data_IF_676859298664
#
_entry.id   IF_676859298664
#
_cell.length_a   1.000
_cell.length_b   1.000
_cell.length_c   1.000
_cell.angle_alpha   90.00
_cell.angle_beta   90.00
_cell.angle_gamma   90.00
#
_symmetry.space_group_name_H-M   'P 1'
#
loop_
_entity.id
_entity.type
_entity.pdbx_description
1 polymer ?
#
# COMPACT_ATOMS: atom_id res chain seq x y z
N UNK A 1 15.50 -4.52 -11.26
CA UNK A 1 14.73 -3.85 -10.75
C UNK A 1 14.38 -3.70 -9.67
N UNK A 2 14.49 -3.05 -8.83
CA UNK A 2 14.16 -3.53 -6.96
C UNK A 2 12.74 -3.06 -6.43
N UNK A 3 11.77 -3.71 -6.78
CA UNK A 3 10.54 -3.59 -6.32
C UNK A 3 9.60 -2.23 -5.70
N UNK A 4 10.61 -1.91 -4.95
CA UNK A 4 10.94 -1.06 -3.29
C UNK A 4 10.33 0.55 -4.07
N UNK A 5 10.62 0.19 -5.69
CA UNK A 5 10.81 1.57 -6.25
C UNK A 5 9.90 2.36 -7.13
N UNK A 6 8.46 1.58 -6.85
CA UNK A 6 7.55 1.78 -7.79
C UNK A 6 6.68 1.91 -6.73
N UNK A 7 5.51 3.11 -7.24
CA UNK A 7 4.27 3.51 -6.76
C UNK A 7 3.21 2.81 -7.94
N UNK A 8 3.01 1.96 -7.20
CA UNK A 8 1.17 1.17 -8.18
C UNK A 8 0.09 1.68 -7.26
N UNK A 9 -0.68 2.25 -8.20
CA UNK A 9 -1.66 2.25 -7.49
C UNK A 9 -3.02 1.21 -8.22
N UNK A 10 -3.41 0.98 -7.00
CA UNK A 10 -4.78 0.03 -8.13
C UNK A 10 -5.78 0.71 -7.25
N UNK A 11 -7.04 0.31 -8.45
CA UNK A 11 -8.17 -0.03 -8.01
C UNK A 11 -8.80 -0.89 -7.10
N UNK A 12 -9.44 -0.67 -5.93
CA UNK A 12 -10.13 -2.09 -5.31
C UNK A 12 -11.50 -1.57 -5.16
N UNK A 13 -12.29 -2.29 -5.58
CA UNK A 13 -13.99 -2.40 -5.52
C UNK A 13 -14.39 -1.94 -3.73
N UNK A 14 -15.59 -1.39 -3.75
CA UNK A 14 -15.72 -0.30 -2.30
C UNK A 14 -16.08 -1.86 -1.12
N UNK A 15 -17.05 -2.90 -1.48
CA UNK A 15 -17.01 -4.00 -0.60
C UNK A 15 -15.34 -4.39 -0.32
N UNK A 16 -14.80 -4.86 -0.96
CA UNK A 16 -13.06 -5.30 -0.84
C UNK A 16 -12.45 -4.01 0.30
N UNK A 17 -12.86 -2.84 -0.26
CA UNK A 17 -12.24 -1.92 0.64
C UNK A 17 -13.28 -1.88 1.96
N UNK A 18 -14.12 -1.80 2.33
CA UNK A 18 -14.87 -1.74 3.39
C UNK A 18 -14.41 -3.17 4.42
N UNK A 19 -14.48 -4.65 3.51
CA UNK A 19 -13.96 -5.35 4.54
C UNK A 19 -12.75 -5.59 5.48
N UNK A 20 -11.98 -4.50 4.88
CA UNK A 20 -10.57 -4.07 5.29
C UNK A 20 -10.84 -3.01 6.62
N UNK A 21 -11.12 -2.15 6.14
CA UNK A 21 -10.95 -0.37 6.95
C UNK A 21 -12.07 -0.81 7.99
N UNK A 22 -12.97 -1.56 8.06
CA UNK A 22 -13.77 -1.72 9.54
C UNK A 22 -13.52 -2.54 10.18
N UNK A 23 -12.57 -3.10 10.26
CA UNK A 23 -11.55 -4.92 11.01
C UNK A 23 -10.05 -4.51 11.24
N UNK A 24 -9.65 -3.69 12.59
CA UNK A 24 -9.04 -3.82 12.93
C UNK A 24 -7.75 -4.92 13.03
N UNK A 25 -7.76 -5.84 12.85
CA UNK A 25 -7.32 -7.29 13.03
C UNK A 25 -6.89 -7.20 11.40
N UNK A 26 -7.74 -6.75 10.32
CA UNK A 26 -7.17 -7.00 9.25
C UNK A 26 -6.54 -6.38 8.38
N UNK A 27 -6.31 -4.30 8.95
CA UNK A 27 -5.56 -3.95 8.55
C UNK A 27 -4.24 -4.17 9.19
N UNK A 28 -4.21 -5.02 10.59
CA UNK A 28 -3.06 -5.12 11.21
C UNK A 28 -1.93 -6.47 10.40
N UNK A 29 -2.91 -7.70 9.95
CA UNK A 29 -2.59 -8.19 9.04
C UNK A 29 -2.44 -7.66 7.94
N UNK A 30 -2.34 -7.28 7.26
CA UNK A 30 -2.12 -6.50 5.95
C UNK A 30 -0.78 -5.87 6.18
N UNK A 31 -0.58 -4.74 6.60
CA UNK A 31 0.55 -4.00 7.64
C UNK A 31 1.61 -5.04 7.95
N UNK A 32 1.41 -6.46 8.77
CA UNK A 32 2.63 -6.42 8.85
C UNK A 32 3.29 -7.51 7.92
N UNK A 33 1.90 -8.39 7.16
CA UNK A 33 2.33 -9.26 6.02
C UNK A 33 3.00 -7.89 5.08
N UNK A 34 2.64 -7.17 4.95
CA UNK A 34 3.63 -6.38 3.46
C UNK A 34 4.62 -5.54 4.13
N UNK A 35 5.09 -5.63 5.91
CA UNK A 35 6.40 -5.40 6.21
C UNK A 35 7.29 -6.17 6.39
N UNK A 36 6.98 -7.78 6.78
CA UNK A 36 7.52 -8.92 7.08
C UNK A 36 8.60 -9.16 5.71
N UNK A 37 7.92 -8.79 4.41
CA UNK A 37 7.71 -9.76 3.03
C UNK A 37 8.76 -8.87 1.78
N UNK A 38 8.91 -7.47 2.83
CA UNK A 38 9.97 -6.45 2.37
C UNK A 38 11.39 -7.09 1.29
N UNK A 39 11.87 -8.20 2.34
CA UNK A 39 13.25 -9.53 2.29
C UNK A 39 12.51 -10.43 1.25
N UNK A 40 11.69 -11.15 1.44
CA UNK A 40 11.29 -12.55 1.08
C UNK A 40 9.66 -13.00 1.20
N UNK A 41 9.10 -13.77 1.03
CA UNK A 41 7.90 -14.02 1.43
C UNK A 41 8.03 -15.34 2.70
N UNK A 42 6.94 -15.03 3.85
CA UNK A 42 6.91 -15.58 4.86
C UNK A 42 5.79 -16.62 4.89
N UNK A 43 6.02 -17.49 6.53
CA UNK A 43 5.05 -18.50 6.47
C UNK A 43 3.79 -17.88 7.19
N UNK A 44 2.75 -18.55 6.75
CA UNK A 44 1.75 -18.35 7.53
C UNK A 44 1.90 -18.09 9.15
N UNK A 45 2.24 -18.97 9.22
CA UNK A 45 2.72 -19.49 11.16
C UNK A 45 3.38 -18.53 11.65
N UNK A 46 4.25 -17.75 11.04
CA UNK A 46 5.35 -16.70 11.79
C UNK A 46 4.26 -15.20 11.16
N UNK A 47 3.58 -15.00 10.19
CA UNK A 47 3.01 -14.05 10.65
C UNK A 47 1.82 -14.08 11.37
N UNK A 48 1.54 -15.42 12.39
CA UNK A 48 0.29 -15.87 12.39
C UNK A 48 1.09 -15.36 14.97
N UNK A 49 2.25 -15.71 14.64
CA UNK A 49 3.01 -15.78 15.50
C UNK A 49 3.08 -14.29 16.03
N UNK A 50 3.61 -13.78 14.73
CA UNK A 50 4.29 -11.82 14.97
C UNK A 50 2.78 -11.08 15.21
N UNK A 51 1.63 -11.54 14.83
CA UNK A 51 0.35 -10.81 15.44
C UNK A 51 -0.21 -11.53 16.95
N UNK A 52 0.54 -11.90 17.19
CA UNK A 52 0.09 -12.72 18.09
C UNK A 52 -1.41 -13.35 18.25
N UNK A 53 -1.85 -14.17 17.22
CA UNK A 53 -3.54 -14.73 16.74
C UNK A 53 -3.12 -16.78 16.40
N UNK A 54 -4.13 -16.92 16.81
CA UNK A 54 -4.05 -18.07 16.61
C UNK A 54 -4.02 -18.52 14.55
N UNK A 55 -3.45 -19.20 14.74
CA UNK A 55 -3.05 -20.42 13.07
C UNK A 55 -4.58 -19.73 12.36
N UNK A 56 -5.30 -20.50 12.78
CA UNK A 56 -6.62 -20.61 12.10
C UNK A 56 -7.31 -19.70 12.08
N UNK A 57 -7.41 -19.01 12.88
CA UNK A 57 -7.93 -17.32 12.52
C UNK A 57 -7.33 -16.42 11.57
N UNK A 58 -5.92 -16.31 11.72
CA UNK A 58 -4.89 -16.27 10.81
C UNK A 58 -5.48 -16.63 9.24
N UNK A 59 -5.46 -17.89 8.86
CA UNK A 59 -6.02 -18.38 7.96
C UNK A 59 -7.48 -18.33 7.43
N UNK A 60 -8.41 -18.68 8.12
CA UNK A 60 -9.71 -17.43 8.27
C UNK A 60 -9.75 -16.54 7.50
N UNK A 61 -9.08 -15.55 8.34
CA UNK A 61 -9.28 -14.16 7.30
C UNK A 61 -8.33 -14.16 6.46
N UNK A 62 -7.30 -14.53 5.75
CA UNK A 62 -6.68 -14.88 4.55
C UNK A 62 -7.54 -15.20 3.29
N UNK A 63 -8.23 -16.31 3.54
CA UNK A 63 -9.13 -17.16 2.70
C UNK A 63 -10.17 -16.18 2.90
N UNK A 64 -10.73 -15.63 3.61
CA UNK A 64 -12.10 -15.31 3.15
C UNK A 64 -12.50 -14.12 3.19
N UNK A 65 -11.71 -13.37 3.61
CA UNK A 65 -11.39 -11.54 3.90
C UNK A 65 -10.58 -10.79 2.89
N UNK A 66 -9.40 -11.35 2.93
CA UNK A 66 -8.46 -10.65 2.37
C UNK A 66 -7.38 -11.59 1.21
N UNK A 67 -8.63 -12.52 0.53
CA UNK A 67 -7.73 -13.28 -0.65
C UNK A 67 -7.38 -12.95 -1.60
N UNK A 68 -7.74 -11.19 -2.15
CA UNK A 68 -6.94 -10.89 -3.49
C UNK A 68 -5.67 -9.74 -2.73
N UNK A 69 -5.77 -9.47 -1.42
CA UNK A 69 -4.17 -9.33 -1.35
C UNK A 69 -2.73 -9.83 -0.94
N UNK A 70 -3.36 -11.13 -0.90
CA UNK A 70 -1.88 -12.20 -0.86
C UNK A 70 -2.12 -13.56 -1.78
N UNK A 71 -0.45 -13.91 -2.09
CA UNK A 71 -0.62 -15.32 -2.97
C UNK A 71 0.84 -15.88 -2.44
N UNK A 72 0.77 -16.80 -2.45
CA UNK A 72 1.79 -17.91 -2.61
C UNK A 72 2.98 -17.57 -3.19
N UNK A 73 4.35 -17.04 -2.60
CA UNK A 73 5.49 -16.69 -3.22
C UNK A 73 6.06 -17.78 -3.63
N UNK A 74 6.43 -18.90 -2.28
CA UNK A 74 7.45 -20.04 -2.76
C UNK A 74 6.81 -21.11 -1.96
N UNK A 75 6.90 -22.55 -2.57
CA UNK A 75 6.43 -23.43 -1.73
C UNK A 75 7.88 -24.23 -1.77
N UNK A 76 8.09 -24.38 -0.43
CA UNK A 76 9.16 -25.59 0.11
C UNK A 76 8.67 -26.69 0.53
N UNK A 77 9.57 -27.89 0.25
CA UNK A 77 9.14 -29.23 1.11
C UNK A 77 9.70 -29.54 2.60
N UNK A 78 9.34 -29.78 3.30
CA UNK A 78 10.33 -29.89 4.84
C UNK A 78 8.99 -30.72 5.85
N UNK A 79 11.13 -32.12 5.90
CA UNK A 79 10.45 -33.26 6.28
C UNK A 79 8.97 -34.26 5.61
N UNK A 80 9.34 -33.67 4.81
CA UNK A 80 7.87 -34.79 3.68
C UNK A 80 6.38 -33.73 3.96
N UNK A 81 6.39 -33.00 4.44
CA UNK A 81 5.18 -31.92 4.19
C UNK A 81 5.15 -30.81 3.48
N UNK A 82 4.16 -29.50 2.70
CA UNK A 82 4.41 -28.61 1.72
C UNK A 82 4.52 -27.83 2.69
N UNK A 83 5.29 -26.29 3.07
CA UNK A 83 4.98 -25.22 3.47
C UNK A 83 4.88 -24.22 2.21
N UNK A 84 3.80 -23.69 2.61
CA UNK A 84 3.22 -22.71 1.80
C UNK A 84 3.85 -20.87 2.31
N UNK A 85 5.06 -20.43 1.62
CA UNK A 85 5.19 -18.73 2.02
C UNK A 85 4.76 -18.26 1.19
N UNK A 86 3.98 -17.20 1.86
CA UNK A 86 2.92 -16.08 1.38
C UNK A 86 3.92 -14.95 1.51
N UNK A 87 3.22 -13.94 0.44
CA UNK A 87 3.58 -12.62 0.44
C UNK A 87 2.37 -11.85 -0.09
N UNK A 88 2.19 -10.24 -0.18
CA UNK A 88 1.15 -9.77 -1.06
C UNK A 88 1.33 -10.07 -2.34
N UNK A 89 0.41 -9.55 -3.02
CA UNK A 89 0.16 -10.33 -4.17
C UNK A 89 0.23 -8.82 -5.24
N UNK A 90 0.42 -7.62 -4.24
CA UNK A 90 1.03 -6.48 -5.12
C UNK A 90 2.30 -5.97 -4.24
N UNK A 91 3.36 -6.07 -3.68
CA UNK A 91 4.21 -5.67 -2.59
C UNK A 91 4.69 -3.76 -2.77
N UNK A 92 4.04 -3.37 -3.49
CA UNK A 92 4.18 -1.89 -3.95
C UNK A 92 3.06 -1.17 -4.21
N UNK A 93 1.79 -1.68 -3.75
CA UNK A 93 0.85 -1.14 -4.25
C UNK A 93 0.21 -0.18 -3.58
N UNK A 94 -0.28 1.31 -3.59
CA UNK A 94 -1.32 1.50 -2.73
C UNK A 94 -2.89 1.24 -2.96
N UNK A 95 -3.89 1.01 -2.93
CA UNK A 95 -4.93 0.78 -3.21
C UNK A 95 -5.99 1.53 -2.78
N UNK A 96 -6.85 2.13 -3.69
CA UNK A 96 -7.94 3.33 -3.74
C UNK A 96 -9.27 2.68 -3.96
N UNK A 97 -10.01 3.53 -2.96
CA UNK A 97 -11.32 3.15 -3.98
C UNK A 97 -12.65 4.50 -3.77
N UNK A 98 -13.51 4.88 -4.77
CA UNK A 98 -14.37 5.57 -4.48
C UNK A 98 -15.61 5.85 -4.33
N UNK A 99 -15.82 6.83 -3.75
CA UNK A 99 -17.00 6.94 -2.89
C UNK A 99 -18.15 7.42 -3.97
N UNK A 100 -19.17 7.89 -3.14
CA UNK A 100 -20.35 8.04 -4.00
C UNK A 100 -20.57 9.43 -4.38
N UNK A 101 -19.81 10.22 -3.45
CA UNK A 101 -19.50 11.72 -2.75
C UNK A 101 -18.22 12.08 -3.48
N UNK A 102 -17.46 10.97 -4.50
CA UNK A 102 -16.40 11.64 -5.47
C UNK A 102 -15.16 11.82 -4.18
N UNK A 103 -15.20 10.96 -3.01
CA UNK A 103 -13.96 10.89 -2.43
C UNK A 103 -13.38 9.85 -2.31
N UNK A 104 -11.75 9.62 -2.17
CA UNK A 104 -10.74 8.94 -2.73
C UNK A 104 -10.73 8.68 -1.27
N UNK A 105 -10.48 6.89 -0.67
CA UNK A 105 -10.16 5.91 -0.04
C UNK A 105 -8.78 5.40 -0.17
N UNK A 106 -7.96 5.41 0.95
CA UNK A 106 -6.63 4.66 0.21
C UNK A 106 -6.41 4.04 1.23
N UNK A 107 -6.05 2.52 0.97
CA UNK A 107 -5.41 1.41 1.67
C UNK A 107 -3.75 1.27 1.08
N UNK A 108 -3.22 1.96 2.34
CA UNK A 108 -1.33 1.68 1.86
C UNK A 108 -0.72 0.75 3.23
N UNK A 109 -0.74 -0.42 3.35
CA UNK A 109 -0.42 -1.61 4.22
C UNK A 109 1.00 -0.72 4.82
N UNK A 110 2.22 -0.43 3.82
CA UNK A 110 2.95 -0.21 4.70
C UNK A 110 3.18 0.75 5.02
N UNK A 111 2.19 2.36 4.96
CA UNK A 111 2.36 3.39 5.77
C UNK A 111 1.35 3.20 6.29
N UNK A 112 0.79 2.23 6.77
CA UNK A 112 -0.41 1.86 8.10
C UNK A 112 -1.30 2.93 7.12
N UNK A 113 -2.05 3.45 6.54
CA UNK A 113 -3.31 4.20 6.36
C UNK A 113 -4.04 3.68 5.64
N UNK A 114 -5.17 3.79 6.43
CA UNK A 114 -6.32 2.89 6.05
C UNK A 114 -7.73 4.08 6.17
N UNK A 115 -8.36 4.62 5.64
CA UNK A 115 -9.32 5.73 5.81
C UNK A 115 -9.47 6.62 4.13
N UNK A 116 -9.86 7.79 4.81
CA UNK A 116 -10.30 8.73 3.58
C UNK A 116 -8.91 9.42 3.57
N UNK A 117 -8.66 10.04 2.13
CA UNK A 117 -7.50 10.64 1.67
C UNK A 117 -7.53 12.32 2.24
N UNK A 118 -8.35 12.00 2.33
CA UNK A 118 -8.31 13.65 3.14
C UNK A 118 -8.19 13.80 4.61
N UNK A 119 -8.11 12.71 5.48
CA UNK A 119 -7.69 12.17 6.73
C UNK A 119 -6.27 11.08 6.98
N UNK A 120 -6.22 10.64 5.76
CA UNK A 120 -5.02 9.86 6.57
C UNK A 120 -3.88 9.80 5.33
N UNK A 121 -3.55 11.13 4.41
CA UNK A 121 -2.96 11.52 3.65
C UNK A 121 -2.16 10.59 2.63
N UNK A 122 -1.23 10.25 2.60
CA UNK A 122 -0.46 9.50 1.63
C UNK A 122 1.16 9.56 2.38
N UNK A 123 1.88 8.38 1.79
CA UNK A 123 3.34 8.13 2.39
C UNK A 123 4.56 9.17 1.86
N UNK A 124 4.00 10.07 0.98
CA UNK A 124 4.66 10.75 0.31
C UNK A 124 4.35 12.52 1.07
N UNK A 125 3.96 12.08 2.09
CA UNK A 125 3.20 13.46 3.61
C UNK A 125 4.60 13.75 3.94
N UNK A 126 5.53 12.54 4.42
CA UNK A 126 6.95 12.89 5.57
C UNK A 126 7.73 13.37 4.65
N UNK A 127 7.80 13.55 2.98
CA UNK A 127 8.94 14.17 2.44
C UNK A 127 9.32 15.67 2.53
N UNK A 128 10.65 15.91 2.43
CA UNK A 128 10.51 17.59 2.65
C UNK A 128 10.62 18.05 1.25
N UNK A 129 9.75 19.43 1.03
CA UNK A 129 9.57 20.17 -0.08
C UNK A 129 10.68 20.11 -1.44
N UNK A 130 12.17 20.00 -0.86
CA UNK A 130 12.78 19.96 -2.27
C UNK A 130 12.86 18.05 -2.42
N UNK A 131 12.60 17.10 -1.74
CA UNK A 131 12.43 15.79 -2.17
C UNK A 131 11.34 15.20 -2.83
N UNK A 132 10.11 16.26 -2.55
CA UNK A 132 8.78 15.86 -3.27
C UNK A 132 8.84 16.41 -4.86
N UNK A 133 9.95 17.56 -5.05
CA UNK A 133 9.50 18.05 -6.15
C UNK A 133 10.82 17.57 -6.82
N UNK A 134 12.15 16.69 -6.30
CA UNK A 134 12.58 16.19 -7.03
C UNK A 134 12.16 15.09 -7.64
N UNK A 135 11.15 14.05 -6.47
CA UNK A 135 11.02 12.85 -7.22
C UNK A 135 9.26 13.09 -7.91
N UNK A 136 8.87 13.82 -7.92
CA UNK A 136 8.01 14.45 -8.86
C UNK A 136 8.79 14.83 -10.34
N UNK A 137 10.02 15.66 -10.53
CA UNK A 137 10.44 15.55 -11.47
C UNK A 137 10.82 14.55 -11.98
N UNK A 138 11.03 13.37 -11.16
CA UNK A 138 11.44 11.93 -12.02
C UNK A 138 10.51 11.40 -12.50
N UNK A 139 9.26 11.24 -11.54
CA UNK A 139 7.98 10.94 -12.47
C UNK A 139 7.50 11.29 -13.76
N UNK A 140 7.84 12.77 -13.85
CA UNK A 140 7.43 13.59 -14.91
C UNK A 140 7.86 13.16 -16.37
N UNK A 141 9.62 12.91 -16.32
CA UNK A 141 10.61 12.62 -16.92
C UNK A 141 10.47 11.06 -17.51
N UNK A 142 9.49 10.10 -16.86
CA UNK A 142 9.57 8.62 -16.73
C UNK A 142 8.03 8.07 -17.67
N UNK A 143 8.47 7.58 -18.46
CA UNK A 143 7.89 6.87 -19.79
C UNK A 143 6.36 6.46 -19.61
N UNK A 144 5.68 6.11 -18.06
CA UNK A 144 4.12 6.41 -17.90
C UNK A 144 3.59 7.47 -17.28
N UNK A 145 4.09 8.47 -17.05
CA UNK A 145 3.38 10.03 -17.27
C UNK A 145 2.61 10.25 -18.07
N UNK A 146 1.41 10.76 -17.67
CA UNK A 146 0.31 10.84 -18.38
C UNK A 146 -0.47 12.29 -18.29
N UNK A 147 0.77 12.96 -18.16
CA UNK A 147 0.26 14.33 -17.58
C UNK A 147 -0.34 14.88 -16.49
N UNK A 148 -0.16 16.47 -16.50
CA UNK A 148 -0.87 16.88 -15.42
C UNK A 148 -1.87 16.66 -14.58
N UNK A 149 -2.60 17.01 -13.79
CA UNK A 149 -3.91 17.35 -13.34
C UNK A 149 -4.76 18.52 -14.46
N UNK A 150 -5.67 17.93 -15.03
CA UNK A 150 -6.89 19.15 -15.13
C UNK A 150 -7.29 19.56 -14.47
N UNK A 151 -7.65 21.04 -14.14
CA UNK A 151 -8.49 21.98 -13.27
C UNK A 151 -9.36 21.23 -12.57
N UNK A 152 -10.20 20.30 -13.06
CA UNK A 152 -11.55 19.65 -13.04
C UNK A 152 -10.92 18.51 -11.87
N UNK A 153 -9.59 17.37 -12.49
CA UNK A 153 -8.91 16.63 -11.51
C UNK A 153 -8.10 17.08 -10.13
N UNK A 154 -7.75 18.58 -10.50
CA UNK A 154 -7.15 19.21 -9.16
C UNK A 154 -8.19 19.66 -8.91
N UNK A 155 -9.44 19.45 -8.59
CA UNK A 155 -10.41 20.32 -7.98
C UNK A 155 -11.09 18.85 -7.25
N UNK A 156 -10.91 18.11 -8.07
CA UNK A 156 -11.06 16.12 -7.22
C UNK A 156 -9.97 15.87 -6.38
N UNK A 157 -8.54 16.61 -6.21
CA UNK A 157 -7.58 16.52 -5.51
C UNK A 157 -7.93 17.50 -4.34
N UNK A 158 -8.40 18.95 -4.34
CA UNK A 158 -8.60 19.75 -3.73
C UNK A 158 -9.52 19.28 -2.68
N UNK A 159 -10.92 18.42 -2.81
CA UNK A 159 -11.93 18.24 -2.11
C UNK A 159 -11.42 16.66 -1.30
N UNK A 160 -10.25 16.14 -1.65
CA UNK A 160 -9.69 15.35 -0.74
C UNK A 160 -8.52 15.43 -0.04
N UNK A 161 -8.43 17.17 0.09
CA UNK A 161 -7.54 17.46 1.23
C UNK A 161 -6.07 17.48 0.51
N UNK A 162 -5.73 17.47 -0.90
CA UNK A 162 -4.79 17.59 -1.85
C UNK A 162 -4.81 18.59 -2.14
N UNK A 163 -3.77 19.76 -1.87
CA UNK A 163 -3.64 21.22 -2.49
C UNK A 163 -2.17 21.31 -3.05
N UNK A 164 -1.44 22.31 -3.76
CA UNK A 164 -0.43 22.77 -4.44
C UNK A 164 0.43 23.14 -3.43
N UNK A 165 1.54 22.46 -3.34
CA UNK A 165 2.35 21.94 -4.68
C UNK A 165 2.24 20.67 -4.11
N UNK A 166 1.79 19.60 -5.44
CA UNK A 166 1.40 18.27 -5.96
C UNK A 166 2.42 17.72 -5.14
N UNK A 167 2.32 16.59 -4.96
CA UNK A 167 3.52 15.43 -5.01
C UNK A 167 2.89 14.48 -6.10
N UNK A 168 4.26 13.26 -6.02
CA UNK A 168 4.30 12.35 -6.89
C UNK A 168 2.93 11.53 -6.84
N UNK A 169 2.56 10.98 -5.57
CA UNK A 169 1.50 10.57 -5.16
C UNK A 169 0.06 10.97 -5.63
N UNK A 170 -0.16 12.29 -5.54
CA UNK A 170 -0.77 12.48 -6.51
C UNK A 170 -1.52 12.71 -7.98
N UNK A 171 -0.24 12.88 -8.36
CA UNK A 171 0.01 12.26 -9.72
C UNK A 171 -0.30 11.05 -10.12
N UNK A 172 -0.04 10.39 -9.41
CA UNK A 172 -0.09 8.66 -9.68
C UNK A 172 -1.29 8.33 -9.41
N UNK A 173 -2.13 9.09 -8.05
CA UNK A 173 -3.50 8.97 -7.81
C UNK A 173 -4.62 9.69 -9.35
N UNK A 174 -4.47 10.35 -9.57
CA UNK A 174 -5.36 10.84 -10.82
C UNK A 174 -4.99 10.32 -12.08
N UNK A 175 -3.75 9.65 -11.88
CA UNK A 175 -2.58 8.72 -13.54
C UNK A 175 -3.68 7.09 -12.89
N UNK A 176 -4.14 7.16 -12.04
CA UNK A 176 -5.08 5.83 -11.90
C UNK A 176 -6.53 5.99 -12.02
N UNK A 177 -7.12 7.26 -11.39
CA UNK A 177 -8.44 7.43 -11.67
C UNK A 177 -8.76 7.33 -13.20
N UNK A 178 -7.59 8.30 -13.91
CA UNK A 178 -8.16 8.18 -15.71
C UNK A 178 -8.37 6.39 -16.00
N UNK A 179 -7.59 6.02 -15.26
CA UNK A 179 -7.46 4.39 -15.66
C UNK A 179 -8.41 3.61 -15.79
N UNK A 180 -9.30 3.67 -14.13
CA UNK A 180 -10.66 3.02 -13.42
C UNK A 180 -11.80 2.38 -14.56
N UNK A 181 -11.90 3.66 -15.65
CA UNK A 181 -12.69 2.87 -16.53
C UNK A 181 -12.75 1.68 -17.90
N UNK A 182 -11.30 1.52 -17.66
CA UNK A 182 -10.41 0.46 -18.58
C UNK A 182 -9.89 -0.67 -17.70
N UNK A 183 -9.49 -0.23 -16.37
CA UNK A 183 -9.38 -1.37 -15.56
C UNK A 183 -7.84 -1.32 -16.20
N UNK A 184 -6.96 -0.26 -15.94
CA UNK A 184 -5.79 -0.18 -16.13
C UNK A 184 -5.32 0.49 -14.56
N UNK A 185 -4.07 -0.14 -14.23
CA UNK A 185 -3.09 0.32 -12.95
C UNK A 185 -2.44 1.31 -13.24
N UNK A 186 -2.23 2.33 -12.35
CA UNK A 186 -1.32 3.47 -12.44
C UNK A 186 -0.12 2.85 -11.96
N UNK A 187 1.17 2.68 -13.02
CA UNK A 187 2.27 2.65 -12.28
C UNK A 187 3.41 3.86 -12.13
N UNK A 188 3.94 4.36 -11.56
CA UNK A 188 5.15 5.41 -11.79
C UNK A 188 6.19 4.78 -11.03
N UNK A 189 7.10 5.12 -11.33
CA UNK A 189 9.18 4.83 -10.87
C UNK A 189 9.20 6.13 -10.04
N UNK A 190 9.98 5.81 -8.82
CA UNK A 190 10.34 6.79 -8.16
C UNK A 190 11.81 6.86 -7.66
N UNK A 191 12.54 7.47 -7.67
CA UNK A 191 14.08 7.26 -7.10
C UNK A 191 14.37 6.81 -5.60
N UNK A 192 14.65 5.53 -6.05
CA UNK A 192 15.29 4.27 -4.47
C UNK A 192 15.71 4.90 -3.62
N UNK A 193 16.94 5.36 -4.05
CA UNK A 193 17.98 6.51 -3.24
C UNK A 193 17.92 7.14 -2.77
N UNK A 194 16.82 7.78 -2.71
CA UNK A 194 16.42 9.07 -2.85
C UNK A 194 14.86 9.02 -1.18
N UNK A 195 14.02 7.83 -1.92
CA UNK A 195 12.72 7.87 -1.10
C UNK A 195 13.23 7.95 0.57
N UNK A 196 12.54 8.72 1.22
CA UNK A 196 12.28 8.99 2.74
C UNK A 196 11.73 7.71 2.87
N UNK A 197 10.30 7.56 2.47
CA UNK A 197 9.58 6.41 3.08
C UNK A 197 10.17 4.70 2.75
N UNK A 198 10.66 4.82 1.90
CA UNK A 198 11.54 3.33 1.68
C UNK A 198 12.11 2.96 2.33
N UNK A 199 13.27 4.52 2.68
CA UNK A 199 14.16 4.05 4.35
C UNK A 199 13.81 3.97 5.31
N UNK A 200 12.63 4.37 5.61
CA UNK A 200 11.87 4.17 6.97
C UNK A 200 10.85 2.72 7.37
N UNK A 201 10.21 2.21 5.81
CA UNK A 201 9.63 1.49 6.16
C UNK A 201 10.74 0.07 6.25
N UNK A 202 11.63 -0.39 5.71
CA UNK A 202 12.74 -1.06 6.23
C UNK A 202 13.23 -1.03 7.74
N UNK A 203 12.83 0.24 8.66
CA UNK A 203 12.99 -0.08 9.89
C UNK A 203 11.64 -0.03 10.62
N UNK A 204 10.78 -0.10 10.49
CA UNK A 204 9.52 -0.68 10.88
C UNK A 204 9.68 -1.87 12.19
N UNK A 205 10.84 -2.73 11.58
CA UNK A 205 11.23 -3.75 12.34
C UNK A 205 12.09 -3.71 13.62
N UNK A 206 12.25 -2.42 14.32
CA UNK A 206 12.71 -2.42 15.65
C UNK A 206 11.90 -1.77 16.55
N UNK A 207 10.84 -1.52 16.67
CA UNK A 207 9.67 -1.00 17.44
C UNK A 207 8.19 -1.78 17.33
N UNK A 208 9.00 -3.12 18.48
CA UNK A 208 7.65 -3.58 18.84
C UNK A 208 7.57 -2.64 19.79
N UNK A 209 5.69 -2.73 20.30
CA UNK A 209 5.31 -2.42 21.69
C UNK A 209 5.19 -2.84 22.93
N UNK A 210 6.51 -2.15 23.95
CA UNK A 210 6.92 -2.97 24.90
C UNK A 210 5.29 -2.96 25.43
N UNK A 211 4.55 -3.88 25.35
CA UNK A 211 3.42 -4.61 26.68
C UNK A 211 4.41 -4.27 27.94
N UNK A 212 3.77 -3.15 28.60
CA UNK A 212 4.19 -3.63 30.46
C UNK A 212 3.70 -4.13 30.74
N UNK A 213 4.41 -5.12 31.34
CA UNK A 213 3.50 -5.76 32.48
C UNK A 213 3.59 -5.40 33.37
N UNK A 214 2.05 -5.52 34.19
CA UNK A 214 2.14 -5.09 35.85
C UNK A 214 2.98 -6.29 36.49
#
# INVERSE_FOLDING_TARGET
MDPGCRIEISYIDPEAYASIVNHDLRKNILRTLYAMTVDGPVSKQELADRLGIGYHQLSYQLTNQLSDFWTVGEERKVRGTRLELIRPSSPSSVFITLGRDGKIFIVDPLANLFGPLSTEGTRCDGCSPKEAARCLRHVEEGCCFTGHPSEEEKAVLRSNGRVEPLKAMDVAIICALRGVSTANRCVVSIPCDSCPFMRRAIRIDDETPSIGKP
#
